data_IF_964471902682
#
_entry.id   IF_964471902682
#
_cell.length_a   1.000
_cell.length_b   1.000
_cell.length_c   1.000
_cell.angle_alpha   90.00
_cell.angle_beta   90.00
_cell.angle_gamma   90.00
#
_symmetry.space_group_name_H-M   'P 1'
#
loop_
_entity.id
_entity.type
_entity.pdbx_description
1 polymer ?
#
# COMPACT_ATOMS: atom_id res chain seq x y z
N UNK A 1 4.30 -13.74 9.55
CA UNK A 1 3.64 -13.20 8.39
C UNK A 1 3.74 -11.48 8.96
N UNK A 2 4.16 -11.11 7.53
CA UNK A 2 4.35 -9.79 7.49
C UNK A 2 2.60 -9.27 7.01
N UNK A 3 3.16 -8.25 7.70
CA UNK A 3 1.31 -7.36 7.17
C UNK A 3 2.24 -5.52 7.46
N UNK A 4 1.44 -4.97 5.94
CA UNK A 4 1.42 -4.16 6.28
C UNK A 4 0.25 -3.20 6.47
N UNK A 5 0.14 -1.90 6.51
CA UNK A 5 -0.78 -0.76 6.38
C UNK A 5 -0.85 -0.42 5.10
N UNK A 6 -1.70 0.42 4.26
CA UNK A 6 -1.63 0.98 3.18
C UNK A 6 -1.47 2.87 3.41
N UNK A 7 -1.29 2.94 4.16
CA UNK A 7 -0.56 4.55 4.09
C UNK A 7 0.88 5.02 4.63
N UNK A 8 1.90 5.57 4.57
CA UNK A 8 2.89 5.88 4.92
C UNK A 8 3.24 7.51 5.25
N UNK A 9 3.77 7.27 6.73
CA UNK A 9 4.19 8.67 7.72
C UNK A 9 5.34 8.49 7.60
N UNK A 10 5.52 10.02 7.97
CA UNK A 10 7.32 10.16 8.22
C UNK A 10 8.26 10.60 6.33
N UNK A 11 7.18 10.76 5.71
CA UNK A 11 7.84 11.05 4.66
C UNK A 11 8.54 12.09 4.35
N UNK A 12 9.78 12.88 3.77
CA UNK A 12 9.94 14.19 3.41
C UNK A 12 9.30 14.90 3.08
N UNK A 13 9.30 15.94 3.51
CA UNK A 13 8.24 17.21 3.05
C UNK A 13 7.92 17.58 1.57
N UNK A 14 9.58 17.08 0.84
CA UNK A 14 9.43 17.38 -0.68
C UNK A 14 8.73 16.15 -1.57
N UNK A 15 8.23 15.60 -0.48
CA UNK A 15 8.19 13.97 -1.16
C UNK A 15 6.61 14.31 -2.10
N UNK A 16 6.46 13.39 -3.19
CA UNK A 16 5.63 13.49 -4.14
C UNK A 16 4.34 12.23 -4.39
N UNK A 17 3.46 11.92 -4.85
CA UNK A 17 2.76 10.85 -4.31
C UNK A 17 3.20 9.70 -4.97
N UNK A 18 3.80 9.84 -6.06
CA UNK A 18 4.95 8.68 -6.48
C UNK A 18 5.87 8.13 -5.46
N UNK A 19 6.46 8.89 -5.12
CA UNK A 19 7.56 8.82 -3.99
C UNK A 19 6.38 7.52 -2.82
N UNK A 20 5.12 8.08 -2.47
CA UNK A 20 4.55 7.13 -1.33
C UNK A 20 4.31 5.97 -1.81
N UNK A 21 3.62 6.10 -3.10
CA UNK A 21 3.41 4.95 -4.00
C UNK A 21 4.52 3.68 -4.20
N UNK A 22 5.88 4.54 -4.50
CA UNK A 22 7.18 3.62 -4.72
C UNK A 22 7.36 2.98 -2.94
N UNK A 23 7.19 3.73 -2.03
CA UNK A 23 7.47 3.27 -0.91
C UNK A 23 6.67 2.04 -0.08
N UNK A 24 5.71 2.26 -0.48
CA UNK A 24 4.46 1.26 -0.39
C UNK A 24 4.79 -0.11 -0.74
N UNK A 25 4.79 0.05 -2.60
CA UNK A 25 5.52 -1.56 -3.01
C UNK A 25 6.46 -2.05 -2.50
N UNK A 26 7.18 -1.24 -1.90
CA UNK A 26 8.73 -1.61 -1.61
C UNK A 26 8.26 -2.90 -0.59
N UNK A 27 7.58 -1.81 0.58
CA UNK A 27 7.20 -2.72 1.91
C UNK A 27 5.92 -3.88 1.61
N UNK A 28 5.16 -3.54 0.10
CA UNK A 28 4.71 -4.55 0.11
C UNK A 28 4.93 -5.86 -0.61
N UNK A 29 6.28 -5.65 -1.43
CA UNK A 29 7.18 -7.08 -1.82
C UNK A 29 7.63 -7.84 -1.01
N UNK A 30 7.53 -7.59 0.35
CA UNK A 30 7.86 -8.69 1.43
C UNK A 30 6.91 -8.82 2.18
N UNK A 31 4.93 -8.28 1.89
CA UNK A 31 4.50 -8.30 3.14
C UNK A 31 3.64 -9.95 2.35
N UNK A 32 2.82 -10.44 3.24
CA UNK A 32 1.48 -11.54 3.05
C UNK A 32 0.52 -11.17 3.44
N UNK A 33 0.24 -10.00 3.82
CA UNK A 33 -1.08 -9.22 3.87
C UNK A 33 -0.86 -8.05 3.93
N UNK A 34 -1.64 -7.15 3.04
CA UNK A 34 -1.79 -5.83 3.00
C UNK A 34 -2.96 -5.51 3.66
N UNK A 35 -3.07 -4.76 4.45
CA UNK A 35 -4.64 -3.65 5.58
C UNK A 35 -4.80 -2.93 4.77
N UNK A 36 -5.98 -2.32 3.81
CA UNK A 36 -6.37 -0.70 3.47
C UNK A 36 -7.16 -0.20 4.22
N UNK A 37 -7.18 0.73 4.56
CA UNK A 37 -8.41 1.53 5.21
C UNK A 37 -9.47 1.50 4.69
N UNK A 38 -10.67 1.78 5.30
CA UNK A 38 -11.60 1.94 4.71
C UNK A 38 -11.98 3.70 3.64
N UNK A 39 -12.82 2.83 2.36
CA UNK A 39 -12.12 4.22 1.59
C UNK A 39 -11.35 4.25 0.79
N UNK A 40 -10.75 3.42 0.85
CA UNK A 40 -9.18 2.84 -0.03
C UNK A 40 -9.82 3.03 -1.62
N UNK A 41 -10.76 2.73 -1.94
CA UNK A 41 -11.28 2.68 -3.43
C UNK A 41 -11.07 4.28 -3.82
N UNK A 42 -10.97 5.23 -2.85
CA UNK A 42 -11.02 6.96 -3.44
C UNK A 42 -9.67 7.40 -3.29
N UNK A 43 -8.88 6.70 -3.32
CA UNK A 43 -7.16 6.70 -3.18
C UNK A 43 -6.31 5.80 -4.13
N UNK A 44 -5.99 6.93 -5.56
CA UNK A 44 -5.59 6.00 -6.31
C UNK A 44 -3.99 5.22 -6.31
N UNK A 45 -3.20 5.88 -5.24
CA UNK A 45 -2.06 5.25 -4.76
C UNK A 45 -2.36 3.92 -4.26
N UNK A 46 -3.14 3.67 -3.20
CA UNK A 46 -4.30 2.61 -2.73
C UNK A 46 -4.92 1.45 -3.87
N UNK A 47 -5.31 2.32 -5.08
CA UNK A 47 -5.82 1.11 -6.15
C UNK A 47 -4.58 0.45 -6.74
N UNK A 48 -4.02 0.93 -6.90
CA UNK A 48 -2.70 0.37 -7.59
C UNK A 48 -2.13 -0.12 -6.60
N UNK A 49 -2.45 -0.21 -5.65
CA UNK A 49 -1.07 -1.23 -4.50
C UNK A 49 -2.24 -2.35 -4.33
N UNK A 50 -3.12 -2.28 -4.35
CA UNK A 50 -4.47 -3.54 -3.82
C UNK A 50 -4.28 -4.31 -5.24
N UNK A 51 -4.27 -3.75 -6.18
CA UNK A 51 -3.97 -4.39 -7.96
C UNK A 51 -2.79 -5.17 -7.67
N UNK A 52 -1.93 -4.19 -7.27
CA UNK A 52 -0.43 -5.43 -7.24
C UNK A 52 -0.38 -6.43 -6.10
N UNK A 53 -1.02 -6.48 -4.94
CA UNK A 53 -1.47 -7.18 -4.16
C UNK A 53 -1.92 -8.88 -4.72
N UNK A 54 -3.13 -8.10 -5.17
CA UNK A 54 -3.88 -9.00 -6.13
C UNK A 54 -3.09 -9.79 -7.08
N UNK A 55 -2.26 -9.23 -7.92
CA UNK A 55 -1.62 -9.78 -8.75
C UNK A 55 -0.66 -10.58 -8.48
N UNK A 56 0.19 -10.54 -7.76
CA UNK A 56 1.34 -11.01 -6.58
C UNK A 56 0.78 -11.68 -5.72
N UNK A 57 -0.19 -12.22 -5.41
CA UNK A 57 -1.14 -13.32 -4.67
C UNK A 57 -1.03 -12.53 -2.98
N UNK A 58 -0.87 -11.67 -2.92
CA UNK A 58 -0.54 -10.96 -1.60
C UNK A 58 -1.96 -10.84 -0.80
N UNK A 59 -2.22 -11.73 0.42
CA UNK A 59 -3.99 -11.54 0.49
C UNK A 59 -4.02 -9.69 1.41
N UNK A 60 -5.02 -9.35 0.86
CA UNK A 60 -5.88 -8.21 1.20
C UNK A 60 -6.86 -8.26 1.99
N UNK A 61 -7.02 -6.99 3.35
CA UNK A 61 -7.87 -7.05 4.42
C UNK A 61 -8.34 -5.55 4.09
N UNK A 62 -9.75 -5.21 4.41
CA UNK A 62 -10.37 -3.57 4.50
C UNK A 62 -10.27 -3.65 6.07
N UNK A 63 -10.12 -2.28 7.11
CA UNK A 63 -10.16 -2.34 8.35
C UNK A 63 -12.00 -1.39 8.30
#
# INVERSE_FOLDING_TARGET
>A
MTVIESFFEGAPAAAKPLWFLGKSLEMLAGADLAVFASGWQDARGCRIEHDCAVAYGIGTMEM
#
